data_IF_123667765054
#
_entry.id   IF_123667765054
#
_cell.length_a   1.000
_cell.length_b   1.000
_cell.length_c   1.000
_cell.angle_alpha   90.00
_cell.angle_beta   90.00
_cell.angle_gamma   90.00
#
_symmetry.space_group_name_H-M   'P 1'
#
loop_
_entity.id
_entity.type
_entity.pdbx_description
1 polymer ?
#
# COMPACT_ATOMS: atom_id res chain seq x y z
N UNK A 1 21.43 28.90 34.42
CA UNK A 1 20.06 28.23 35.11
C UNK A 1 19.23 27.14 34.34
N UNK A 2 19.81 26.30 34.60
CA UNK A 2 19.16 25.32 34.26
C UNK A 2 17.52 25.04 34.12
N UNK A 3 16.86 25.35 33.21
CA UNK A 3 15.53 25.30 32.98
C UNK A 3 14.84 23.93 32.94
N UNK A 4 15.54 22.96 33.50
CA UNK A 4 14.88 21.22 33.88
C UNK A 4 13.32 21.44 34.93
N UNK A 5 12.55 21.66 33.69
CA UNK A 5 11.31 21.44 34.59
C UNK A 5 10.60 20.18 35.02
N UNK A 6 10.53 19.88 36.52
CA UNK A 6 10.86 18.74 36.72
C UNK A 6 9.57 17.70 36.57
N UNK A 7 9.66 16.49 36.01
CA UNK A 7 9.12 15.64 35.75
C UNK A 7 8.64 14.15 37.03
N UNK A 8 7.53 14.75 37.15
CA UNK A 8 7.19 13.40 38.46
C UNK A 8 7.00 12.23 38.22
N UNK A 9 7.64 11.56 38.97
CA UNK A 9 7.57 9.43 38.77
C UNK A 9 8.72 9.24 37.48
N UNK A 10 9.68 10.12 37.07
CA UNK A 10 10.59 9.37 36.66
C UNK A 10 11.45 8.59 36.95
N UNK A 11 11.45 8.30 38.86
CA UNK A 11 12.57 7.37 39.16
C UNK A 11 11.62 6.09 39.03
N UNK A 12 10.80 6.45 39.21
CA UNK A 12 9.43 5.10 39.53
C UNK A 12 9.63 4.32 37.92
N UNK A 13 9.00 5.37 37.19
CA UNK A 13 8.99 5.09 35.59
C UNK A 13 10.56 4.49 35.00
N UNK A 14 11.72 4.84 35.58
CA UNK A 14 13.07 3.89 35.37
C UNK A 14 13.23 3.14 36.25
N UNK A 15 12.96 2.60 37.15
CA UNK A 15 13.07 1.35 38.07
C UNK A 15 12.45 0.64 37.19
N UNK A 16 11.08 0.92 37.36
CA UNK A 16 9.94 0.09 36.60
C UNK A 16 10.58 -1.10 34.68
N UNK A 17 10.76 0.38 34.08
CA UNK A 17 11.82 0.10 33.00
C UNK A 17 12.98 -1.00 32.99
N UNK A 18 13.70 -0.99 34.38
CA UNK A 18 15.12 -1.30 34.49
C UNK A 18 14.78 -2.87 34.79
N UNK A 19 13.36 -3.46 35.68
CA UNK A 19 12.64 -4.80 35.93
C UNK A 19 12.24 -5.24 34.61
N UNK A 20 11.70 -4.75 33.38
CA UNK A 20 11.10 -5.31 32.43
C UNK A 20 12.42 -6.04 31.66
N UNK A 21 13.53 -4.79 32.14
CA UNK A 21 14.55 -5.54 31.10
C UNK A 21 15.28 -6.49 31.35
N UNK A 22 15.36 -6.70 32.75
CA UNK A 22 15.53 -7.43 33.63
C UNK A 22 14.89 -8.73 33.86
N UNK A 23 13.78 -8.82 33.28
CA UNK A 23 13.22 -9.88 33.13
C UNK A 23 11.74 -9.60 32.44
N UNK A 24 11.79 -9.82 31.17
CA UNK A 24 10.90 -9.61 29.75
C UNK A 24 9.29 -10.14 29.77
N UNK A 25 9.07 -10.57 30.80
CA UNK A 25 7.58 -11.09 31.16
C UNK A 25 7.13 -10.37 32.69
N UNK A 26 7.71 -9.43 33.26
CA UNK A 26 7.22 -8.20 34.08
C UNK A 26 5.82 -8.28 33.22
N UNK A 27 4.48 -7.97 33.91
CA UNK A 27 3.39 -6.90 33.27
C UNK A 27 3.89 -5.76 33.32
N UNK A 28 3.73 -5.05 32.21
CA UNK A 28 3.78 -3.64 31.86
C UNK A 28 2.80 -2.74 32.95
N UNK A 29 3.29 -1.80 33.50
CA UNK A 29 2.53 -0.69 34.18
C UNK A 29 2.07 0.57 33.26
N UNK A 30 1.49 0.23 32.78
CA UNK A 30 1.01 1.52 31.65
C UNK A 30 0.66 2.95 31.92
N UNK A 31 0.55 3.01 33.58
CA UNK A 31 0.04 4.00 34.32
C UNK A 31 1.64 5.18 33.87
N UNK A 32 2.32 4.30 34.44
CA UNK A 32 4.04 5.20 34.91
C UNK A 32 4.45 5.77 33.62
N UNK A 33 4.52 5.07 32.12
CA UNK A 33 4.63 6.04 31.26
C UNK A 33 3.35 6.39 30.60
N UNK A 34 1.93 6.59 30.68
CA UNK A 34 1.33 7.85 30.46
C UNK A 34 1.50 8.47 31.22
N UNK A 35 1.74 8.83 32.68
CA UNK A 35 1.85 9.76 33.47
C UNK A 35 2.84 10.78 32.54
N UNK A 36 4.27 10.07 32.51
CA UNK A 36 5.30 10.83 32.01
C UNK A 36 5.08 11.21 30.76
N UNK A 37 4.42 10.39 29.86
CA UNK A 37 3.70 11.42 28.70
C UNK A 37 3.32 12.36 29.14
N UNK A 38 2.58 12.00 29.73
CA UNK A 38 1.90 13.71 29.84
C UNK A 38 2.12 14.74 30.41
N UNK A 39 3.67 14.81 30.73
CA UNK A 39 4.49 15.54 31.22
C UNK A 39 5.87 16.12 30.14
N UNK A 40 5.63 15.66 28.85
CA UNK A 40 6.96 16.00 28.21
C UNK A 40 6.32 16.94 27.43
N UNK A 41 6.90 18.11 27.61
CA UNK A 41 7.07 19.06 26.45
C UNK A 41 8.52 19.81 25.71
N UNK A 42 8.59 20.40 24.78
CA UNK A 42 10.11 20.91 24.35
C UNK A 42 10.94 20.87 25.21
N UNK A 43 10.67 21.62 26.23
CA UNK A 43 11.87 22.39 26.70
C UNK A 43 12.73 21.28 28.09
N UNK A 44 11.88 19.77 28.18
CA UNK A 44 12.19 18.96 29.52
C UNK A 44 12.73 17.65 28.56
N UNK A 45 12.06 17.57 27.09
CA UNK A 45 12.65 16.14 26.07
C UNK A 45 13.78 15.90 26.16
N UNK A 46 14.95 16.94 25.99
CA UNK A 46 15.63 17.03 25.02
C UNK A 46 16.85 16.47 26.22
N UNK A 47 16.37 16.54 27.59
CA UNK A 47 17.35 15.64 29.06
C UNK A 47 17.19 14.43 28.92
N UNK A 48 15.84 13.98 29.17
CA UNK A 48 15.19 12.99 29.18
C UNK A 48 15.76 11.96 28.24
N UNK A 49 16.11 12.13 26.99
CA UNK A 49 16.42 11.38 25.69
C UNK A 49 17.39 10.56 26.23
N UNK A 50 18.70 10.82 26.49
CA UNK A 50 19.58 9.93 27.49
C UNK A 50 19.35 8.68 28.24
N UNK A 51 18.67 9.46 29.09
CA UNK A 51 17.95 8.67 30.33
C UNK A 51 17.24 7.30 29.88
N UNK A 52 15.95 7.57 29.08
CA UNK A 52 15.02 6.67 28.65
C UNK A 52 14.70 6.17 27.63
N UNK A 53 15.33 6.78 26.40
CA UNK A 53 15.85 6.31 24.75
C UNK A 53 16.35 4.77 25.42
N UNK A 54 17.45 4.50 25.76
CA UNK A 54 18.10 3.33 25.90
C UNK A 54 17.54 2.34 25.72
N UNK A 55 16.64 2.70 27.08
CA UNK A 55 15.76 1.80 28.36
C UNK A 55 14.65 1.55 27.66
N UNK A 56 13.97 2.23 26.81
CA UNK A 56 12.94 1.99 26.00
C UNK A 56 13.25 0.96 24.24
N UNK A 57 14.11 1.38 23.64
CA UNK A 57 15.04 0.62 22.94
C UNK A 57 15.18 -0.77 23.49
N UNK A 58 15.99 -0.94 24.05
CA UNK A 58 16.08 -2.38 24.93
C UNK A 58 14.11 -3.16 24.74
N UNK A 59 13.70 -2.18 25.74
CA UNK A 59 12.10 -3.27 25.79
C UNK A 59 11.55 -3.32 24.77
N UNK A 60 11.97 -2.43 24.13
CA UNK A 60 10.60 -2.70 22.35
C UNK A 60 11.31 -3.57 21.67
N UNK A 61 13.03 -3.92 22.02
CA UNK A 61 13.39 -5.53 21.38
C UNK A 61 13.19 -6.65 22.12
N UNK A 62 12.96 -6.31 23.31
CA UNK A 62 12.69 -8.05 24.46
C UNK A 62 11.26 -8.09 24.78
N UNK A 63 10.51 -7.18 25.09
CA UNK A 63 9.29 -7.79 24.75
C UNK A 63 8.49 -8.77 24.02
N UNK A 64 7.42 -9.43 25.07
CA UNK A 64 7.08 -10.64 24.55
C UNK A 64 5.70 -10.39 24.99
N UNK A 65 4.75 -9.11 24.87
CA UNK A 65 3.67 -8.11 25.06
C UNK A 65 3.37 -7.30 24.07
N UNK A 66 2.28 -6.89 23.60
CA UNK A 66 1.86 -5.67 22.90
C UNK A 66 3.27 -4.24 23.35
N UNK A 67 3.98 -3.86 22.54
CA UNK A 67 4.49 -2.70 23.17
C UNK A 67 3.57 -1.34 22.68
N UNK A 68 2.28 -0.96 22.47
CA UNK A 68 0.99 -0.03 22.36
C UNK A 68 2.13 1.18 23.31
N UNK A 69 2.05 0.83 24.75
CA UNK A 69 2.57 2.47 25.81
C UNK A 69 4.32 2.50 25.17
N UNK A 70 4.78 1.77 25.77
CA UNK A 70 6.26 2.21 25.54
C UNK A 70 6.46 2.77 23.91
N UNK A 71 6.13 2.34 23.20
CA UNK A 71 5.99 2.98 21.04
C UNK A 71 5.69 4.18 21.61
N UNK A 72 4.42 4.64 22.03
CA UNK A 72 3.63 5.40 22.25
C UNK A 72 4.43 7.33 23.02
N UNK A 73 5.45 6.68 23.81
CA UNK A 73 6.34 7.22 25.01
C UNK A 73 7.79 7.62 24.38
N UNK A 74 7.94 6.81 23.68
CA UNK A 74 9.04 6.73 22.35
C UNK A 74 8.70 7.60 20.95
N UNK A 75 8.08 7.64 20.56
CA UNK A 75 7.33 8.87 19.26
C UNK A 75 7.26 9.68 20.18
N UNK A 76 6.94 9.99 21.26
CA UNK A 76 7.22 11.25 21.81
C UNK A 76 8.21 11.62 21.93
N UNK A 77 9.17 11.24 22.81
CA UNK A 77 10.66 11.34 22.91
C UNK A 77 11.40 12.05 21.74
N UNK A 78 11.28 11.00 20.70
CA UNK A 78 11.88 10.62 19.21
C UNK A 78 11.36 12.19 18.64
N UNK A 79 9.83 13.19 18.79
CA UNK A 79 9.69 13.89 18.11
C UNK A 79 10.76 15.38 17.68
N UNK A 80 11.53 15.66 18.78
CA UNK A 80 12.77 17.00 18.23
C UNK A 80 13.83 16.32 17.40
N UNK A 81 14.14 15.11 16.99
CA UNK A 81 15.27 14.21 16.22
C UNK A 81 14.56 14.44 14.76
N UNK A 82 15.76 14.19 14.32
CA UNK A 82 15.66 13.97 12.97
C UNK A 82 15.96 12.75 12.51
N UNK A 83 15.75 12.60 11.11
CA UNK A 83 16.09 11.18 10.96
C UNK A 83 17.96 10.90 10.78
N UNK A 84 18.44 11.63 10.72
CA UNK A 84 19.97 11.40 10.98
C UNK A 84 20.52 11.17 12.06
N UNK A 85 19.51 11.89 12.83
CA UNK A 85 20.24 11.87 14.75
C UNK A 85 19.60 10.31 14.94
N UNK A 86 18.37 10.03 15.08
CA UNK A 86 17.79 9.21 14.79
C UNK A 86 18.52 7.66 14.30
N UNK A 87 19.32 7.37 13.02
CA UNK A 87 20.10 6.49 12.52
C UNK A 87 21.36 6.67 13.26
N UNK A 88 22.01 7.41 13.68
CA UNK A 88 23.35 7.78 14.43
C UNK A 88 23.00 6.94 16.33
N UNK A 89 21.69 6.93 16.51
CA UNK A 89 21.62 6.75 18.01
C UNK A 89 21.20 5.23 17.80
N UNK A 90 20.54 4.93 16.66
CA UNK A 90 20.02 3.45 16.91
C UNK A 90 20.75 2.83 15.16
N UNK A 91 21.05 1.20 15.45
CA UNK A 91 21.40 1.22 13.78
C UNK A 91 20.33 0.53 13.42
N UNK A 92 20.63 0.99 11.64
CA UNK A 92 19.24 0.42 10.92
C UNK A 92 18.71 -1.36 11.22
N UNK A 93 19.17 -2.23 11.41
CA UNK A 93 18.59 -3.15 11.99
C UNK A 93 17.61 -3.18 13.10
N UNK A 94 17.58 -2.23 14.34
CA UNK A 94 16.72 -1.74 14.86
C UNK A 94 15.25 -1.42 14.38
N UNK A 95 15.58 -0.83 12.82
CA UNK A 95 14.47 -0.68 12.53
C UNK A 95 13.75 -1.88 11.25
N UNK A 96 14.69 -2.53 11.05
CA UNK A 96 13.96 -3.84 10.62
C UNK A 96 13.74 -4.46 11.73
N UNK A 97 13.90 -4.89 12.22
CA UNK A 97 13.26 -5.79 13.70
C UNK A 97 11.90 -4.87 13.82
N UNK A 98 11.75 -3.48 13.77
CA UNK A 98 10.46 -3.41 14.43
C UNK A 98 9.77 -3.31 13.53
N UNK A 99 9.77 -3.26 11.85
CA UNK A 99 9.09 -3.57 10.97
C UNK A 99 8.76 -4.75 11.23
N UNK A 100 9.58 -5.63 11.27
CA UNK A 100 9.15 -7.08 11.54
C UNK A 100 8.36 -7.94 12.60
N UNK A 101 8.05 -6.55 13.58
CA UNK A 101 7.50 -7.08 14.59
C UNK A 101 5.94 -7.81 14.48
N UNK A 102 5.88 -8.74 15.02
CA UNK A 102 4.48 -8.60 15.26
C UNK A 102 3.69 -8.01 15.19
N UNK A 103 4.04 -6.80 16.37
CA UNK A 103 2.98 -5.95 16.85
C UNK A 103 2.81 -4.36 16.28
N UNK A 104 1.45 -4.25 15.95
CA UNK A 104 1.55 -3.17 15.12
C UNK A 104 2.04 -1.92 15.40
N UNK A 105 1.81 -2.04 16.72
CA UNK A 105 3.02 -0.44 17.42
C UNK A 105 3.95 -0.14 16.96
N UNK A 106 4.77 -1.27 17.31
CA UNK A 106 6.24 -1.40 16.29
C UNK A 106 6.64 -0.82 15.17
N UNK A 107 5.42 -1.61 14.11
CA UNK A 107 5.81 -1.02 12.80
C UNK A 107 4.96 0.06 12.63
N UNK A 108 3.86 0.25 13.52
CA UNK A 108 3.73 2.08 13.30
C UNK A 108 5.24 2.76 13.67
N UNK A 109 5.62 2.59 14.80
CA UNK A 109 6.74 3.37 15.26
C UNK A 109 8.05 4.04 13.94
N UNK A 110 8.39 2.22 13.84
CA UNK A 110 9.40 2.10 12.70
C UNK A 110 8.98 3.19 11.45
N UNK A 111 7.87 3.24 11.19
CA UNK A 111 7.71 3.78 9.63
C UNK A 111 7.14 5.04 10.33
N UNK A 112 7.36 5.56 11.27
CA UNK A 112 6.98 7.03 12.47
C UNK A 112 8.33 7.38 11.87
N UNK A 113 9.35 6.81 12.28
CA UNK A 113 10.79 7.37 12.58
C UNK A 113 11.13 7.28 10.55
N UNK A 114 10.89 6.27 10.00
CA UNK A 114 11.10 6.65 8.30
C UNK A 114 10.41 7.71 8.31
N UNK A 115 9.77 8.04 8.37
CA UNK A 115 8.45 9.14 7.91
C UNK A 115 9.45 10.65 8.41
N UNK A 116 10.33 10.75 9.57
CA UNK A 116 11.00 11.82 9.83
C UNK A 116 11.41 12.19 8.74
N UNK A 117 12.07 11.18 7.81
CA UNK A 117 13.07 11.55 6.35
C UNK A 117 12.43 12.32 5.50
N UNK A 118 11.00 12.55 5.15
CA UNK A 118 10.12 13.67 4.52
C UNK A 118 10.81 14.98 4.92
N UNK A 119 11.14 15.41 6.03
CA UNK A 119 11.26 16.32 6.25
C UNK A 119 12.54 17.02 5.49
N UNK A 120 13.83 16.46 4.75
CA UNK A 120 14.45 16.84 4.27
C UNK A 120 14.75 16.42 2.89
N UNK A 121 14.88 16.50 1.19
CA UNK A 121 15.10 15.46 0.30
C UNK A 121 16.66 14.81 0.95
N UNK A 122 17.76 15.29 1.26
CA UNK A 122 18.99 14.52 1.60
C UNK A 122 18.54 13.51 3.15
N UNK A 123 17.92 13.51 3.26
CA UNK A 123 17.55 12.63 4.55
C UNK A 123 16.72 11.06 3.94
N UNK A 124 15.85 11.59 2.79
CA UNK A 124 14.96 10.87 1.73
C UNK A 124 16.14 9.73 1.36
N UNK A 125 17.38 10.93 0.66
CA UNK A 125 18.42 9.87 -0.09
C UNK A 125 19.54 9.01 0.54
N UNK A 126 19.35 9.56 2.43
CA UNK A 126 19.98 8.53 3.06
C UNK A 126 19.47 7.59 3.08
N UNK A 127 18.04 7.29 3.73
CA UNK A 127 17.16 5.92 3.67
C UNK A 127 16.89 5.64 2.27
N UNK A 128 17.21 6.35 1.47
CA UNK A 128 17.31 5.70 0.05
C UNK A 128 18.91 4.64 -0.26
N UNK A 129 19.72 4.76 0.52
CA UNK A 129 20.84 3.91 0.58
C UNK A 129 20.36 2.51 1.56
N UNK A 130 19.74 2.43 2.37
CA UNK A 130 19.43 1.54 3.49
C UNK A 130 18.75 0.41 2.54
N UNK A 131 18.84 -0.42 1.80
CA UNK A 131 18.46 -1.14 1.11
C UNK A 131 17.05 -2.23 1.50
N UNK A 132 18.26 -2.84 2.77
CA UNK A 132 17.57 -3.87 3.57
C UNK A 132 16.13 -3.02 4.64
N UNK A 133 16.24 -1.79 5.04
CA UNK A 133 14.99 -1.16 5.68
C UNK A 133 14.17 -0.51 4.57
N UNK A 134 14.51 -0.04 3.43
CA UNK A 134 13.12 -0.08 2.50
C UNK A 134 12.57 -1.30 1.98
N UNK A 135 13.25 -2.53 1.86
CA UNK A 135 13.32 -3.98 1.37
C UNK A 135 11.75 -4.31 2.74
N UNK A 136 12.27 -4.03 3.95
CA UNK A 136 11.36 -4.33 5.08
C UNK A 136 10.13 -3.66 5.42
N UNK A 137 10.15 -2.45 4.96
CA UNK A 137 9.75 -1.57 4.96
C UNK A 137 8.14 -1.64 3.96
N UNK A 138 8.81 -2.15 2.84
CA UNK A 138 7.36 -2.66 1.84
C UNK A 138 6.59 -4.19 1.43
N UNK A 139 8.05 -4.91 2.00
CA UNK A 139 7.11 -6.13 3.23
C UNK A 139 5.89 -5.91 4.01
N UNK A 140 6.29 -5.17 4.97
CA UNK A 140 5.64 -4.33 6.30
C UNK A 140 4.66 -3.81 5.90
N UNK A 141 4.44 -2.37 5.02
CA UNK A 141 3.08 -1.84 4.08
C UNK A 141 2.31 -2.58 3.32
N UNK A 142 2.51 -3.64 2.44
CA UNK A 142 1.53 -4.48 1.52
C UNK A 142 1.34 -5.57 2.21
N UNK A 143 2.27 -6.18 2.97
CA UNK A 143 1.77 -7.42 2.99
C UNK A 143 1.19 -7.58 4.94
N UNK A 144 0.83 -6.55 5.36
CA UNK A 144 0.12 -6.92 7.10
C UNK A 144 -1.01 -6.53 6.92
N UNK A 145 -1.14 -7.49 7.73
CA UNK A 145 -3.42 -7.30 7.92
C UNK A 145 -3.80 -6.29 8.79
N UNK A 146 -3.13 -5.36 9.28
CA UNK A 146 -3.83 -4.36 10.05
C UNK A 146 -4.16 -2.98 9.24
N UNK A 147 -4.97 -2.16 9.43
CA UNK A 147 -5.39 -1.12 8.81
C UNK A 147 -4.51 -0.24 9.10
N UNK A 148 -4.00 0.38 10.30
CA UNK A 148 -3.30 1.42 10.78
C UNK A 148 -1.82 1.36 10.63
N UNK A 149 -0.89 0.02 10.04
CA UNK A 149 -0.19 -0.15 9.95
C UNK A 149 0.32 0.45 8.00
N UNK A 150 -1.63 -0.51 7.18
CA UNK A 150 -1.36 -0.23 5.94
C UNK A 150 -1.58 1.47 5.38
N UNK A 151 -2.32 2.12 6.09
CA UNK A 151 -2.88 3.63 6.35
C UNK A 151 -1.19 4.46 6.51
N UNK A 152 -0.46 4.26 7.51
CA UNK A 152 0.85 5.05 8.15
C UNK A 152 1.74 4.40 7.10
N UNK A 153 1.85 2.97 6.76
CA UNK A 153 3.14 2.77 5.55
C UNK A 153 2.55 3.71 3.99
N UNK A 154 0.91 4.28 3.81
CA UNK A 154 0.79 4.48 2.63
C UNK A 154 1.01 5.96 1.82
N UNK A 155 1.01 6.51 3.43
CA UNK A 155 1.43 7.99 4.23
C UNK A 155 2.56 7.98 3.73
N UNK A 156 4.01 7.25 4.39
CA UNK A 156 4.69 7.25 4.69
C UNK A 156 5.71 6.99 3.25
N UNK A 157 5.44 5.99 2.91
CA UNK A 157 5.83 6.15 1.20
C UNK A 157 5.17 7.05 0.09
N UNK A 158 3.84 7.60 0.01
CA UNK A 158 3.80 8.55 -0.58
C UNK A 158 4.12 10.16 -0.57
N UNK A 159 4.86 10.15 0.92
CA UNK A 159 5.28 11.49 1.50
C UNK A 159 7.00 11.35 1.09
N UNK A 160 7.51 10.49 1.07
CA UNK A 160 9.17 10.29 1.07
C UNK A 160 9.38 10.30 -0.23
N UNK A 161 8.38 9.64 -1.52
CA UNK A 161 8.36 9.90 -2.73
C UNK A 161 8.25 11.21 -3.21
N UNK A 162 7.22 12.13 -2.71
CA UNK A 162 7.08 13.67 -3.07
C UNK A 162 8.01 14.49 -3.05
N UNK A 163 8.80 14.22 -1.46
CA UNK A 163 10.33 14.70 -1.16
C UNK A 163 11.35 14.58 -1.84
N UNK A 164 11.38 13.39 -2.29
CA UNK A 164 12.59 12.98 -3.64
C UNK A 164 12.18 13.21 -4.57
N UNK A 165 11.10 13.50 -5.40
CA UNK A 165 10.94 13.29 -6.97
C UNK A 165 12.14 14.85 -7.26
N UNK A 166 12.73 14.56 -8.50
CA UNK A 166 13.50 14.91 -8.71
C UNK A 166 13.41 16.12 -9.83
N UNK A 167 11.70 16.50 -10.11
CA UNK A 167 11.22 17.24 -10.76
C UNK A 167 10.95 18.42 -10.16
N UNK A 168 11.25 19.62 -10.59
CA UNK A 168 11.39 20.79 -10.37
C UNK A 168 9.22 20.72 -9.73
N UNK A 169 9.87 21.48 -8.01
CA UNK A 169 8.28 21.83 -7.49
C UNK A 169 7.25 22.62 -8.49
N UNK A 170 5.84 22.40 -8.29
CA UNK A 170 5.01 23.38 -8.60
C UNK A 170 4.96 24.90 -7.95
N UNK A 171 5.39 25.75 -9.09
CA UNK A 171 5.42 27.31 -8.55
C UNK A 171 4.44 27.58 -7.59
N UNK A 172 4.59 27.59 -6.39
CA UNK A 172 3.41 27.45 -5.66
C UNK A 172 3.01 29.14 -5.19
N UNK A 173 1.53 29.19 -6.35
CA UNK A 173 1.10 30.14 -6.62
C UNK A 173 0.58 31.08 -5.29
N UNK A 174 0.97 32.59 -4.81
CA UNK A 174 0.65 33.01 -3.74
C UNK A 174 -0.80 33.32 -3.98
N UNK A 175 -1.43 32.67 -3.62
CA UNK A 175 -2.88 32.41 -3.35
C UNK A 175 -3.34 33.03 -2.05
N UNK A 176 -3.85 34.68 -2.10
CA UNK A 176 -4.28 36.21 -1.25
C UNK A 176 -4.80 35.24 -0.05
N UNK A 177 -3.45 35.53 0.93
CA UNK A 177 -3.97 35.79 2.42
C UNK A 177 -5.48 36.88 2.55
N UNK A 178 -6.53 35.89 3.22
CA UNK A 178 -7.49 36.88 3.28
C UNK A 178 -9.06 35.68 4.04
N UNK A 179 -8.54 34.51 4.26
CA UNK A 179 -9.78 33.48 4.50
C UNK A 179 -9.54 32.68 5.36
N UNK A 180 -10.61 32.97 6.56
CA UNK A 180 -9.99 32.29 7.72
C UNK A 180 -10.72 31.27 8.00
N UNK A 181 -11.18 30.48 6.90
CA UNK A 181 -11.84 29.41 6.51
C UNK A 181 -10.92 28.20 7.30
N UNK A 182 -11.43 27.41 8.20
CA UNK A 182 -11.57 25.85 8.08
C UNK A 182 -10.80 25.19 7.00
N UNK A 183 -10.10 24.15 7.31
CA UNK A 183 -9.47 23.04 6.25
C UNK A 183 -10.60 22.50 5.21
N UNK A 184 -11.59 22.54 5.69
CA UNK A 184 -12.29 21.63 5.23
C UNK A 184 -14.03 22.51 4.53
N UNK A 185 -13.72 23.94 4.36
CA UNK A 185 -14.74 24.61 4.14
C UNK A 185 -14.47 25.44 3.49
N UNK A 186 -13.45 25.13 2.29
CA UNK A 186 -13.03 25.96 1.28
C UNK A 186 -11.87 24.81 -0.29
N UNK A 187 -12.88 24.21 -0.29
CA UNK A 187 -13.00 22.97 -2.13
C UNK A 187 -11.98 22.27 -1.25
N UNK A 188 -11.38 21.57 -2.47
CA UNK A 188 -10.55 20.16 -2.36
C UNK A 188 -9.45 21.23 -2.67
N UNK A 189 -8.17 20.27 -2.02
CA UNK A 189 -6.80 20.63 -2.46
C UNK A 189 -6.54 20.91 -3.92
N UNK A 190 -5.45 22.12 -4.15
CA UNK A 190 -5.40 22.34 -5.40
C UNK A 190 -4.03 21.29 -5.55
N UNK A 191 -3.61 21.09 -6.91
CA UNK A 191 -2.49 20.49 -7.03
C UNK A 191 -1.12 21.08 -6.33
N UNK A 192 -0.92 22.02 -5.87
CA UNK A 192 -0.09 22.78 -5.02
C UNK A 192 -0.27 22.25 -3.91
N UNK A 193 -1.14 21.70 -3.26
CA UNK A 193 -1.47 21.76 -1.74
C UNK A 193 -1.27 20.10 -1.60
N UNK A 194 -1.10 19.32 -2.67
CA UNK A 194 -0.81 18.40 -2.28
C UNK A 194 0.21 17.40 -2.63
N UNK A 195 1.32 18.54 -3.37
CA UNK A 195 2.93 18.81 -3.05
C UNK A 195 3.49 18.77 -2.23
N UNK A 196 4.14 17.83 -1.10
CA UNK A 196 4.90 18.79 -0.25
C UNK A 196 6.57 19.19 -0.21
N UNK A 197 7.16 18.39 -1.41
CA UNK A 197 8.78 19.19 -1.64
C UNK A 197 8.81 21.05 -1.92
N UNK A 198 9.41 21.48 -1.33
CA UNK A 198 10.04 22.74 -1.54
C UNK A 198 10.92 22.68 -2.90
N UNK A 199 11.72 21.80 -2.67
CA UNK A 199 13.07 21.73 -3.55
C UNK A 199 12.89 20.78 -4.55
N UNK A 200 13.64 20.72 -5.39
CA UNK A 200 14.16 19.47 -6.45
C UNK A 200 14.65 18.33 -5.30
N UNK A 201 14.26 17.22 -5.20
CA UNK A 201 14.74 15.61 -4.34
C UNK A 201 15.73 15.58 -5.19
N UNK A 202 16.58 13.92 -5.07
CA UNK A 202 17.44 13.96 -5.95
C UNK A 202 16.95 12.31 -6.69
N UNK A 203 16.24 11.97 -6.77
CA UNK A 203 15.42 10.83 -7.35
C UNK A 203 15.60 9.32 -6.71
N UNK A 204 16.81 9.52 -5.80
CA UNK A 204 17.43 8.39 -4.96
C UNK A 204 16.34 7.05 -4.49
N UNK A 205 14.98 7.29 -4.12
CA UNK A 205 14.44 6.53 -3.18
C UNK A 205 13.49 5.70 -4.62
N UNK A 206 12.63 7.19 -5.54
CA UNK A 206 12.59 6.54 -6.83
C UNK A 206 13.29 5.00 -7.43
N UNK A 207 14.38 5.81 -7.64
CA UNK A 207 15.20 4.59 -8.24
C UNK A 207 15.44 3.35 -7.43
N UNK A 208 15.60 3.47 -6.49
CA UNK A 208 15.66 2.17 -5.43
C UNK A 208 13.71 1.61 -5.21
N UNK A 209 13.12 2.02 -5.57
CA UNK A 209 11.15 1.06 -5.45
C UNK A 209 10.95 1.03 -6.81
N UNK A 210 11.46 1.76 -7.75
CA UNK A 210 11.15 1.38 -8.82
C UNK A 210 11.86 0.88 -10.60
N UNK A 211 13.54 1.10 -10.45
CA UNK A 211 14.56 0.73 -11.00
C UNK A 211 15.04 -0.70 -10.31
N UNK A 212 15.22 -0.61 -8.78
CA UNK A 212 15.75 -1.54 -8.30
C UNK A 212 15.03 -3.19 -8.17
N UNK A 213 15.80 -4.22 -9.03
CA UNK A 213 15.02 -5.40 -9.28
C UNK A 213 14.40 -6.48 -8.25
N UNK A 214 14.86 -6.12 -6.94
CA UNK A 214 14.99 -6.92 -5.87
C UNK A 214 13.56 -5.99 -5.19
N UNK A 215 13.43 -4.85 -4.90
CA UNK A 215 12.48 -3.76 -4.21
C UNK A 215 10.75 -3.87 -5.30
N UNK A 216 11.50 -3.34 -6.64
CA UNK A 216 10.12 -3.42 -7.46
C UNK A 216 9.45 -5.07 -7.79
N UNK A 217 10.56 -5.89 -8.04
CA UNK A 217 9.91 -7.42 -8.01
C UNK A 217 9.53 -7.67 -6.82
N UNK A 218 9.60 -7.55 -5.52
CA UNK A 218 9.16 -7.62 -4.27
C UNK A 218 7.82 -6.73 -4.55
N UNK A 219 7.11 -5.54 -5.17
CA UNK A 219 6.36 -4.64 -4.61
C UNK A 219 5.22 -5.57 -5.76
N UNK A 220 6.01 -6.36 -7.07
CA UNK A 220 4.77 -7.11 -7.81
C UNK A 220 4.43 -8.03 -7.55
N UNK A 221 5.51 -9.16 -6.61
CA UNK A 221 4.67 -9.85 -5.87
C UNK A 221 4.18 -10.01 -5.16
N UNK A 222 3.83 -8.91 -4.46
CA UNK A 222 3.34 -8.80 -2.91
C UNK A 222 1.48 -8.48 -4.17
N UNK A 223 1.44 -7.92 -4.97
CA UNK A 223 0.63 -7.29 -5.59
C UNK A 223 0.16 -8.38 -6.35
N UNK A 224 0.72 -9.42 -6.82
CA UNK A 224 0.36 -10.64 -7.77
C UNK A 224 -0.38 -11.63 -6.87
N UNK A 225 -0.04 -11.72 -5.51
CA UNK A 225 -0.34 -13.20 -4.70
C UNK A 225 0.49 -14.11 -4.89
N UNK A 226 1.91 -13.69 -5.14
CA UNK A 226 3.26 -14.39 -5.29
C UNK A 226 4.46 -14.57 -4.19
N UNK A 227 3.73 -13.75 -3.23
CA UNK A 227 4.89 -13.31 -2.11
C UNK A 227 4.10 -14.30 -1.07
N UNK A 228 5.16 -15.05 0.22
CA UNK A 228 4.58 -15.38 1.26
C UNK A 228 3.10 -15.14 1.72
N UNK A 229 3.34 -13.52 2.02
CA UNK A 229 2.36 -12.70 2.87
C UNK A 229 0.87 -12.84 2.10
N UNK A 230 1.24 -13.06 0.80
CA UNK A 230 -0.34 -12.85 -0.34
C UNK A 230 -0.20 -14.13 -0.68
N UNK A 231 -0.02 -15.15 -0.92
CA UNK A 231 0.23 -16.31 -1.55
C UNK A 231 -0.90 -16.67 -1.92
N UNK A 232 -1.59 -16.79 -2.87
CA UNK A 232 -2.70 -17.36 -3.15
C UNK A 232 -3.09 -18.93 -4.10
N UNK A 233 -1.83 -19.26 -4.66
CA UNK A 233 -1.33 -20.51 -5.55
C UNK A 233 -1.63 -21.56 -4.95
N UNK A 234 -0.57 -21.79 -3.84
CA UNK A 234 -0.61 -23.16 -3.55
C UNK A 234 -1.28 -22.66 -1.56
N UNK A 235 -2.40 -22.23 -1.37
CA UNK A 235 -2.66 -22.24 0.08
C UNK A 235 -2.48 -23.82 0.50
N UNK A 236 -2.13 -23.95 2.06
CA UNK A 236 -1.87 -25.46 2.75
C UNK A 236 -3.23 -25.80 2.45
N UNK A 237 -4.56 -25.03 3.35
CA UNK A 237 -6.10 -25.02 3.22
C UNK A 237 -6.51 -24.15 3.08
N UNK A 238 -8.15 -23.87 3.49
CA UNK A 238 -8.49 -23.74 2.59
C UNK A 238 -9.50 -21.71 3.53
N UNK A 239 -8.65 -22.10 5.24
CA UNK A 239 -8.65 -20.88 5.98
C UNK A 239 -7.25 -20.39 5.66
N UNK A 240 -6.26 -20.89 5.27
CA UNK A 240 -5.10 -19.92 4.74
C UNK A 240 -5.56 -19.26 3.55
N UNK A 241 -5.96 -20.05 2.57
CA UNK A 241 -6.90 -18.98 1.39
C UNK A 241 -7.16 -18.18 1.52
N UNK A 242 -8.56 -18.57 2.34
CA UNK A 242 -9.13 -17.13 2.72
C UNK A 242 -8.60 -15.65 2.97
N UNK A 243 -7.56 -16.09 4.60
CA UNK A 243 -6.53 -15.03 4.92
C UNK A 243 -5.74 -14.42 3.54
N UNK A 244 -4.68 -15.36 2.78
CA UNK A 244 -4.56 -15.01 1.88
C UNK A 244 -4.49 -14.05 0.43
N UNK A 245 -6.27 -14.58 0.31
CA UNK A 245 -6.80 -13.62 -0.36
C UNK A 245 -7.13 -12.07 0.27
N UNK A 246 -7.71 -12.08 1.03
CA UNK A 246 -7.67 -10.86 2.00
C UNK A 246 -6.52 -10.04 1.76
N UNK A 247 -5.38 -10.74 2.56
CA UNK A 247 -4.31 -9.73 2.60
C UNK A 247 -3.93 -9.67 1.27
N UNK A 248 -3.99 -9.97 0.22
CA UNK A 248 -3.63 -9.57 -1.24
C UNK A 248 -4.54 -8.33 -1.55
N UNK A 249 -6.07 -8.66 -1.55
CA UNK A 249 -7.06 -7.47 -1.32
C UNK A 249 -6.59 -5.72 -0.56
N UNK A 250 -6.10 -5.80 0.50
CA UNK A 250 -5.76 -5.29 0.94
C UNK A 250 -4.10 -4.91 0.60
N UNK A 251 -3.28 -5.53 -0.06
CA UNK A 251 -2.26 -5.02 -0.33
C UNK A 251 -2.12 -4.13 -2.11
N UNK A 252 -3.56 -4.95 -2.85
CA UNK A 252 -4.11 -4.14 -4.20
C UNK A 252 -4.37 -3.02 -3.79
N UNK A 253 -5.38 -2.54 -2.61
CA UNK A 253 -6.25 -1.65 -2.22
C UNK A 253 -5.27 -0.49 -1.82
N UNK A 254 -4.45 -1.05 -1.05
CA UNK A 254 -3.24 0.10 -0.68
C UNK A 254 -2.54 0.49 -1.63
N UNK A 255 -2.04 0.26 -2.86
CA UNK A 255 -1.35 0.75 -4.00
C UNK A 255 -2.54 1.33 -4.98
N UNK A 256 -3.33 1.36 -5.43
CA UNK A 256 -4.80 1.68 -5.88
C UNK A 256 -4.87 3.21 -5.44
N UNK A 257 -5.02 3.36 -4.10
CA UNK A 257 -5.04 4.41 -3.37
C UNK A 257 -3.85 5.61 -3.95
N UNK A 258 -2.54 5.28 -3.46
CA UNK A 258 -1.59 6.06 -3.74
C UNK A 258 -1.10 6.56 -5.03
N UNK A 259 -1.43 5.12 -5.69
CA UNK A 259 -0.77 5.28 -7.22
C UNK A 259 -0.99 6.95 -8.06
N UNK A 260 -2.39 7.10 -8.01
CA UNK A 260 -3.10 8.35 -8.58
C UNK A 260 -2.33 9.47 -8.46
N UNK A 261 -1.46 9.44 -6.77
CA UNK A 261 -0.60 10.58 -6.43
C UNK A 261 1.01 10.26 -6.81
N UNK A 262 1.16 9.26 -6.93
CA UNK A 262 2.74 8.65 -7.41
C UNK A 262 2.24 9.18 -9.16
N UNK A 263 1.53 8.71 -10.07
CA UNK A 263 1.75 9.06 -11.29
C UNK A 263 1.44 10.77 -11.58
N UNK A 264 0.97 11.43 -10.63
CA UNK A 264 0.94 13.00 -10.51
C UNK A 264 2.44 13.46 -10.39
N UNK A 265 3.24 13.06 -9.60
CA UNK A 265 4.70 13.47 -9.20
C UNK A 265 5.31 13.27 -9.87
N UNK A 266 5.63 11.84 -10.57
CA UNK A 266 6.14 11.19 -12.14
C UNK A 266 5.68 9.92 -12.71
N UNK A 267 5.12 10.22 -13.86
CA UNK A 267 4.49 9.68 -14.44
C UNK A 267 5.14 8.50 -15.20
N UNK A 268 6.11 9.14 -15.66
CA UNK A 268 7.41 8.05 -16.15
C UNK A 268 7.76 7.05 -15.64
N UNK A 269 8.07 7.10 -14.21
CA UNK A 269 8.73 6.00 -13.23
C UNK A 269 7.10 5.13 -12.93
N UNK A 270 6.44 5.62 -12.81
CA UNK A 270 5.16 4.37 -12.84
C UNK A 270 4.71 4.13 -13.98
N UNK A 271 4.50 4.11 -15.18
CA UNK A 271 4.26 3.57 -16.44
C UNK A 271 5.28 2.83 -16.64
N UNK A 272 6.25 3.49 -16.78
CA UNK A 272 7.72 2.11 -17.55
C UNK A 272 8.50 1.43 -16.74
N UNK A 273 8.55 0.30 -17.00
CA UNK A 273 9.83 -0.28 -16.45
C UNK A 273 10.82 -1.36 -17.30
N UNK A 274 11.89 -1.61 -17.00
CA UNK A 274 12.22 -3.23 -17.34
C UNK A 274 11.84 -4.16 -17.07
N UNK A 275 11.13 -4.44 -15.56
CA UNK A 275 10.61 -5.42 -15.22
C UNK A 275 9.00 -5.91 -15.68
N UNK A 276 8.91 -7.07 -15.74
CA UNK A 276 7.95 -7.25 -16.52
C UNK A 276 7.22 -7.75 -15.15
N UNK A 277 5.70 -7.69 -14.98
CA UNK A 277 4.80 -7.80 -14.19
C UNK A 277 4.59 -8.98 -14.51
N UNK A 278 4.83 -10.01 -13.18
CA UNK A 278 3.92 -11.27 -13.47
C UNK A 278 2.73 -11.26 -13.48
N UNK A 279 2.15 -12.49 -13.80
CA UNK A 279 0.42 -12.91 -14.18
C UNK A 279 0.06 -12.77 -12.53
N UNK A 280 -1.09 -12.46 -12.32
CA UNK A 280 -1.41 -12.64 -11.04
C UNK A 280 -2.27 -13.79 -10.84
N UNK A 281 -1.88 -13.88 -9.29
CA UNK A 281 -2.19 -15.35 -8.56
C UNK A 281 -3.80 -16.39 -9.00
N UNK A 282 -4.89 -15.37 -9.24
CA UNK A 282 -5.77 -15.77 -9.17
C UNK A 282 -6.39 -16.54 -10.91
N UNK A 283 -5.41 -15.90 -11.74
CA UNK A 283 -5.29 -16.78 -13.08
C UNK A 283 -4.71 -18.29 -12.60
N UNK A 284 -3.90 -18.30 -11.72
CA UNK A 284 -2.74 -19.66 -11.77
C UNK A 284 -3.29 -20.56 -10.97
N UNK A 285 -4.40 -19.83 -9.69
CA UNK A 285 -4.99 -20.97 -8.81
C UNK A 285 -6.10 -21.74 -9.22
N UNK A 286 -6.70 -20.98 -10.43
CA UNK A 286 -7.74 -22.17 -11.08
C UNK A 286 -7.45 -23.12 -11.71
N UNK A 287 -6.27 -22.79 -12.43
CA UNK A 287 -5.42 -24.00 -13.26
C UNK A 287 -4.79 -24.95 -12.23
N UNK A 288 -4.51 -25.20 -11.29
CA UNK A 288 -3.90 -26.12 -10.64
C UNK A 288 -5.18 -26.88 -9.85
N UNK A 289 -6.49 -26.53 -9.68
CA UNK A 289 -7.57 -27.21 -8.92
C UNK A 289 -8.08 -28.42 -10.48
N UNK A 290 -7.47 -28.55 -11.19
CA UNK A 290 -8.11 -29.55 -12.62
C UNK A 290 -6.66 -30.38 -13.21
N UNK A 291 -5.73 -30.34 -12.35
CA UNK A 291 -4.47 -31.42 -12.72
C UNK A 291 -5.08 -32.63 -12.22
N UNK A 292 -4.20 -33.66 -13.52
CA UNK A 292 -4.91 -35.06 -13.98
C UNK A 292 -4.74 -35.97 -13.08
N UNK A 293 -5.58 -36.84 -12.63
CA UNK A 293 -5.91 -37.76 -11.81
C UNK A 293 -5.19 -38.88 -12.17
N UNK A 294 -3.55 -38.82 -11.76
CA UNK A 294 -2.83 -40.24 -12.17
C UNK A 294 -3.62 -41.17 -11.72
N UNK A 295 -4.17 -42.42 -12.15
CA UNK A 295 -5.03 -43.72 -11.98
C UNK A 295 -3.79 -44.17 -12.04
N UNK A 296 -2.94 -44.64 -10.85
CA UNK A 296 -2.16 -45.62 -10.78
C UNK A 296 -2.40 -46.47 -9.05
N UNK A 297 -3.60 -47.23 -9.40
CA UNK A 297 -3.70 -48.48 -8.47
C UNK A 297 -3.93 -49.99 -9.30
N UNK A 298 -2.75 -50.72 -9.52
CA UNK A 298 -3.31 -51.87 -9.83
C UNK A 298 -3.89 -52.91 -9.14
N UNK A 299 -4.81 -53.94 -9.64
CA UNK A 299 -5.43 -54.53 -8.72
C UNK A 299 -4.66 -55.95 -9.31
N UNK A 300 -4.87 -57.18 -8.39
CA UNK A 300 -4.35 -58.73 -8.60
C UNK A 300 -5.75 -59.15 -8.45
N UNK A 301 -6.12 -60.01 -9.37
CA UNK A 301 -7.63 -60.75 -9.89
C UNK A 301 -7.40 -62.32 -8.44
N UNK A 302 -9.23 -61.57 -8.10
CA UNK A 302 -9.73 -62.89 -7.85
C UNK A 302 -11.09 -63.07 -7.97
N UNK A 303 -11.20 -64.05 -8.20
CA UNK A 303 -12.71 -64.56 -9.02
C UNK A 303 -13.72 -64.97 -8.05
N UNK A 304 -15.11 -64.80 -7.91
CA UNK A 304 -16.36 -65.39 -7.00
C UNK A 304 -17.62 -64.95 -7.54
N UNK A 305 -18.60 -65.81 -7.42
CA UNK A 305 -19.36 -65.73 -8.17
C UNK A 305 -20.95 -65.29 -7.18
N UNK A 306 -21.86 -64.69 -7.67
CA UNK A 306 -23.39 -65.37 -7.95
C UNK A 306 -24.44 -64.63 -6.35
N UNK A 307 -25.33 -64.29 -7.07
CA UNK A 307 -26.92 -64.09 -6.81
C UNK A 307 -27.81 -62.90 -6.13
N UNK A 308 -28.09 -62.38 -6.94
CA UNK A 308 -29.90 -61.90 -6.81
C UNK A 308 -29.90 -61.35 -5.73
N UNK A 309 -31.28 -60.04 -5.92
CA UNK A 309 -32.09 -59.28 -5.77
C UNK A 309 -32.62 -58.56 -4.75
N UNK A 310 -32.77 -57.18 -4.34
CA UNK A 310 -33.83 -56.62 -3.79
C UNK A 310 -33.99 -55.14 -4.08
N UNK A 311 -35.16 -54.94 -3.93
CA UNK A 311 -35.55 -53.08 -4.36
C UNK A 311 -35.50 -52.33 -3.17
N UNK A 312 -36.08 -51.34 -4.00
CA UNK A 312 -36.70 -49.79 -3.25
C UNK A 312 -35.44 -49.30 -2.23
N UNK A 313 -34.78 -47.90 -2.31
CA UNK A 313 -34.52 -46.85 -1.76
C UNK A 313 -34.48 -45.52 -2.84
N UNK A 314 -35.69 -45.38 -3.37
CA UNK A 314 -35.86 -44.07 -4.08
C UNK A 314 -34.85 -43.02 -2.99
N UNK A 315 -33.54 -42.70 -3.67
CA UNK A 315 -33.47 -41.58 -2.87
C UNK A 315 -32.40 -40.38 -3.64
N UNK A 316 -33.65 -39.17 -3.94
CA UNK A 316 -33.20 -38.32 -4.64
C UNK A 316 -32.03 -37.86 -4.99
N UNK A 317 -32.01 -37.72 -6.19
CA UNK A 317 -30.75 -37.03 -6.54
C UNK A 317 -30.90 -35.72 -6.70
N UNK A 318 -30.74 -35.11 -5.25
CA UNK A 318 -30.16 -33.87 -5.66
C UNK A 318 -28.70 -33.25 -6.12
N UNK A 319 -29.56 -33.12 -7.45
CA UNK A 319 -27.93 -33.12 -8.38
C UNK A 319 -27.52 -31.45 -8.10
N UNK A 320 -26.06 -31.99 -6.88
CA UNK A 320 -25.86 -30.49 -7.10
C UNK A 320 -24.79 -30.41 -8.30
N UNK A 321 -25.72 -29.43 -8.85
CA UNK A 321 -24.85 -28.36 -9.65
C UNK A 321 -23.84 -28.46 -9.53
N UNK A 322 -22.58 -28.80 -9.74
CA UNK A 322 -21.18 -28.70 -9.85
C UNK A 322 -21.16 -27.27 -10.72
N UNK A 323 -21.15 -26.67 -10.21
CA UNK A 323 -20.67 -25.45 -10.82
C UNK A 323 -19.45 -25.17 -11.21
N UNK A 324 -19.27 -25.73 -12.58
CA UNK A 324 -18.33 -25.53 -13.54
C UNK A 324 -17.56 -24.64 -13.17
N UNK A 325 -16.75 -24.89 -12.45
CA UNK A 325 -16.08 -23.23 -12.61
C UNK A 325 -15.00 -22.65 -13.69
N UNK A 326 -15.82 -22.04 -14.39
CA UNK A 326 -15.36 -21.80 -16.02
C UNK A 326 -13.45 -20.77 -15.95
N UNK A 327 -12.87 -21.35 -16.11
CA UNK A 327 -11.61 -21.00 -16.04
C UNK A 327 -11.59 -19.49 -16.49
N UNK A 328 -11.67 -18.52 -15.53
CA UNK A 328 -10.70 -17.32 -15.83
C UNK A 328 -10.14 -16.97 -17.11
N UNK A 329 -10.82 -16.41 -18.06
CA UNK A 329 -9.49 -16.58 -19.67
C UNK A 329 -8.40 -15.11 -19.35
N UNK A 330 -6.95 -16.07 -19.12
CA UNK A 330 -6.02 -15.59 -19.40
C UNK A 330 -5.86 -14.00 -19.68
N UNK A 331 -5.17 -13.48 -19.18
CA UNK A 331 -4.80 -11.90 -19.04
C UNK A 331 -3.78 -11.56 -20.42
N UNK A 332 -3.74 -10.85 -21.49
CA UNK A 332 -2.49 -11.03 -22.36
C UNK A 332 -1.83 -10.50 -21.32
N UNK A 333 -0.27 -11.15 -21.83
CA UNK A 333 1.09 -10.84 -21.21
C UNK A 333 1.06 -9.34 -21.23
N UNK A 334 2.19 -8.84 -20.42
CA UNK A 334 2.18 -7.44 -20.32
C UNK A 334 3.18 -7.28 -21.36
N UNK A 335 2.59 -5.77 -21.73
CA UNK A 335 3.58 -5.56 -23.30
C UNK A 335 4.77 -5.23 -22.36
N UNK A 336 5.87 -5.27 -23.51
CA UNK A 336 7.56 -4.97 -22.87
C UNK A 336 7.43 -3.40 -22.80
N UNK A 337 7.91 -2.90 -21.55
CA UNK A 337 8.21 -1.51 -21.26
C UNK A 337 6.72 -0.76 -19.93
N UNK A 338 6.14 -1.95 -19.69
CA UNK A 338 4.63 -1.92 -18.75
C UNK A 338 5.40 -1.77 -17.27
N UNK A 339 5.05 -0.60 -16.65
CA UNK A 339 5.11 -0.53 -15.59
C UNK A 339 3.82 -0.59 -14.37
N UNK A 340 3.99 -0.22 -13.09
CA UNK A 340 3.26 -0.61 -12.07
C UNK A 340 1.52 0.01 -12.31
N UNK A 341 1.69 1.37 -13.33
CA UNK A 341 0.21 2.10 -13.54
C UNK A 341 -0.48 1.13 -14.28
N UNK A 342 0.56 0.44 -15.68
CA UNK A 342 -0.60 -0.49 -16.30
C UNK A 342 -0.63 -2.01 -15.82
N UNK A 343 0.02 -2.03 -14.57
CA UNK A 343 -0.25 -3.75 -14.24
C UNK A 343 -1.43 -3.64 -13.04
N UNK A 344 -1.56 -2.20 -12.42
CA UNK A 344 -2.42 -2.22 -11.47
C UNK A 344 -4.21 -1.90 -11.80
N UNK A 345 -3.60 -0.84 -13.33
CA UNK A 345 -5.36 -0.21 -14.11
C UNK A 345 -5.71 -1.92 -14.71
N UNK A 346 -4.85 -2.21 -15.67
CA UNK A 346 -5.63 -3.67 -16.61
C UNK A 346 -5.52 -4.67 -16.53
N UNK A 347 -4.28 -5.36 -15.10
CA UNK A 347 -4.51 -6.57 -14.61
C UNK A 347 -4.30 -7.05 -13.53
N UNK A 348 -3.82 -6.60 -12.32
CA UNK A 348 -4.06 -6.41 -11.40
C UNK A 348 -5.32 -7.28 -10.30
N UNK A 349 -6.01 -6.53 -10.37
CA UNK A 349 -7.62 -6.51 -10.06
C UNK A 349 -8.37 -7.50 -10.63
N UNK A 350 -8.61 -8.47 -9.71
CA UNK A 350 -10.23 -9.46 -10.08
C UNK A 350 -11.38 -8.97 -10.04
N UNK A 351 -11.84 -8.53 -11.16
CA UNK A 351 -13.03 -7.98 -11.36
C UNK A 351 -14.06 -8.78 -11.32
N UNK A 352 -13.95 -9.26 -10.82
CA UNK A 352 -15.37 -10.42 -10.27
C UNK A 352 -15.47 -10.35 -8.84
N UNK A 353 -14.56 -10.08 -8.52
CA UNK A 353 -14.37 -9.09 -6.77
C UNK A 353 -14.99 -7.94 -7.09
N UNK A 354 -16.00 -7.51 -6.99
CA UNK A 354 -16.93 -6.38 -6.96
C UNK A 354 -16.47 -5.54 -5.46
N UNK A 355 -15.93 -5.93 -4.52
CA UNK A 355 -15.47 -4.59 -3.70
C UNK A 355 -13.46 -4.22 -4.46
N UNK A 356 -12.97 -4.96 -4.93
CA UNK A 356 -12.20 -4.80 -5.64
C UNK A 356 -12.54 -4.13 -7.14
N UNK A 357 -13.22 -4.36 -7.79
CA UNK A 357 -13.85 -3.44 -8.67
C UNK A 357 -14.37 -2.23 -8.73
N UNK A 358 -15.16 -2.38 -7.52
CA UNK A 358 -14.96 -0.16 -7.11
C UNK A 358 -14.00 -0.13 -6.89
N UNK A 359 -12.69 -0.41 -5.84
CA UNK A 359 -11.96 0.23 -5.90
C UNK A 359 -11.09 0.43 -6.60
N UNK A 360 -11.14 -0.07 -8.11
CA UNK A 360 -10.40 0.38 -9.65
C UNK A 360 -10.54 1.27 -10.03
N UNK A 361 -12.22 1.32 -9.59
CA UNK A 361 -13.21 2.36 -10.47
C UNK A 361 -12.60 3.50 -9.46
N UNK A 362 -12.87 3.77 -8.13
CA UNK A 362 -12.45 5.23 -7.42
C UNK A 362 -10.63 5.33 -7.84
N UNK A 363 -9.81 4.29 -7.88
CA UNK A 363 -8.96 4.86 -8.72
C UNK A 363 -8.27 5.24 -10.45
N UNK A 364 -9.46 4.86 -10.85
CA UNK A 364 -9.37 5.72 -12.50
C UNK A 364 -10.57 6.99 -12.13
N UNK A 365 -11.14 7.35 -11.39
CA UNK A 365 -11.26 8.61 -11.13
C UNK A 365 -10.70 9.74 -10.59
N UNK A 366 -9.49 8.76 -9.77
CA UNK A 366 -8.96 9.46 -9.02
C UNK A 366 -7.31 10.36 -10.15
N UNK A 367 -7.48 9.10 -10.38
CA UNK A 367 -6.21 9.22 -11.18
C UNK A 367 -6.60 9.74 -13.01
N UNK A 368 -7.71 10.27 -13.05
CA UNK A 368 -7.91 11.02 -14.32
C UNK A 368 -7.89 12.19 -13.90
N UNK A 369 -8.71 12.48 -12.82
CA UNK A 369 -9.12 13.71 -12.10
C UNK A 369 -7.50 14.26 -12.15
N UNK A 370 -6.76 13.49 -11.14
CA UNK A 370 -5.15 14.30 -10.71
C UNK A 370 -4.78 14.36 -12.08
N UNK A 371 -4.43 13.83 -13.33
CA UNK A 371 -3.95 13.56 -14.32
C UNK A 371 -3.90 15.26 -15.06
N UNK A 372 -5.70 15.60 -14.81
CA UNK A 372 -6.43 16.78 -15.25
C UNK A 372 -5.42 17.92 -15.01
N UNK A 373 -5.17 17.89 -13.68
CA UNK A 373 -4.40 19.13 -13.26
C UNK A 373 -2.98 19.41 -12.49
N UNK A 374 -2.05 18.38 -13.64
CA UNK A 374 -1.01 18.24 -13.41
C UNK A 374 -0.47 19.13 -14.66
N UNK A 375 0.71 19.35 -15.09
CA UNK A 375 1.65 20.29 -16.20
C UNK A 375 0.82 19.31 -17.40
N UNK A 376 0.34 20.63 -18.11
CA UNK A 376 0.01 19.06 -19.74
C UNK A 376 1.40 19.14 -20.19
N UNK A 377 1.40 17.67 -21.19
CA UNK A 377 2.17 17.34 -21.52
C UNK A 377 1.69 16.36 -23.04
N UNK A 378 1.94 16.14 -23.87
CA UNK A 378 1.49 15.38 -24.76
C UNK A 378 1.48 13.43 -24.48
N UNK A 379 2.87 13.58 -23.81
CA UNK A 379 3.47 12.25 -23.54
C UNK A 379 2.00 11.79 -22.47
N UNK A 380 1.58 12.53 -21.13
CA UNK A 380 0.71 12.53 -20.16
C UNK A 380 -0.41 11.96 -20.83
N UNK A 381 -1.19 12.89 -22.16
CA UNK A 381 -2.42 12.32 -22.67
C UNK A 381 -2.69 11.38 -23.36
N UNK A 382 -1.73 11.14 -24.36
CA UNK A 382 -1.34 9.94 -24.99
C UNK A 382 -1.29 8.68 -23.81
N UNK A 383 -0.77 8.40 -22.69
CA UNK A 383 -0.73 7.85 -21.59
C UNK A 383 -1.82 7.40 -21.01
N UNK A 384 -2.72 8.52 -20.69
CA UNK A 384 -4.36 8.09 -20.08
C UNK A 384 -4.86 7.85 -21.35
N UNK A 385 -4.94 8.62 -23.11
CA UNK A 385 -5.97 7.67 -23.53
C UNK A 385 -5.31 6.33 -23.93
N UNK A 386 -4.02 5.61 -23.85
CA UNK A 386 -3.66 4.33 -24.01
C UNK A 386 -4.86 3.83 -22.68
N UNK A 387 -4.22 3.72 -21.68
CA UNK A 387 -4.83 3.20 -20.40
C UNK A 387 -6.02 3.04 -20.39
N UNK A 388 -7.26 4.07 -20.35
CA UNK A 388 -8.43 4.40 -20.75
C UNK A 388 -8.93 3.73 -21.99
N UNK A 389 -8.47 3.68 -23.12
CA UNK A 389 -8.58 3.18 -24.16
C UNK A 389 -8.74 1.32 -23.88
N UNK A 390 -7.77 0.59 -23.51
CA UNK A 390 -7.43 -0.73 -22.49
C UNK A 390 -8.45 -1.12 -21.70
N UNK A 391 -8.74 0.02 -20.86
CA UNK A 391 -9.45 -0.57 -19.66
C UNK A 391 -10.94 -0.53 -20.03
N UNK A 392 -11.09 0.46 -21.03
CA UNK A 392 -12.89 0.35 -21.82
C UNK A 392 -13.44 -0.64 -23.33
N UNK A 393 -11.82 -1.21 -23.56
CA UNK A 393 -12.31 -2.25 -24.58
C UNK A 393 -13.45 -2.56 -24.80
N UNK A 394 -13.75 -2.67 -25.93
CA UNK A 394 -14.71 -3.91 -26.22
C UNK A 394 -16.47 -3.82 -25.13
N UNK A 395 -16.26 -2.46 -24.92
CA UNK A 395 -17.55 -1.97 -23.28
C UNK A 395 -17.55 -3.20 -22.00
N UNK A 396 -15.93 -3.92 -21.79
CA UNK A 396 -15.98 -4.83 -21.21
C UNK A 396 -16.26 -4.41 -19.76
N UNK A 397 -16.38 -2.84 -19.75
CA UNK A 397 -16.12 -2.53 -17.93
C UNK A 397 -17.52 -1.11 -18.58
N UNK A 398 -18.37 -1.33 -18.28
CA UNK A 398 -19.88 -0.37 -18.50
C UNK A 398 -19.76 0.38 -17.08
N UNK A 399 -20.21 -0.67 -15.92
CA UNK A 399 -19.56 0.68 -14.82
C UNK A 399 -18.65 1.19 -14.93
N UNK A 400 -17.03 1.26 -15.10
CA UNK A 400 -15.97 2.06 -15.19
C UNK A 400 -16.24 3.16 -15.99
N UNK A 401 -17.09 2.74 -16.91
CA UNK A 401 -17.24 4.15 -18.19
C UNK A 401 -18.03 4.67 -17.40
N UNK A 402 -19.34 4.03 -17.06
CA UNK A 402 -20.92 5.21 -16.38
C UNK A 402 -20.20 6.00 -15.12
N UNK A 403 -19.39 5.52 -14.70
CA UNK A 403 -18.56 6.52 -13.39
C UNK A 403 -17.74 7.37 -13.84
N UNK A 404 -16.79 7.23 -14.72
CA UNK A 404 -16.40 8.65 -15.76
C UNK A 404 -16.88 9.36 -16.67
N UNK A 405 -17.98 8.94 -16.89
CA UNK A 405 -18.86 10.13 -17.72
C UNK A 405 -19.45 10.98 -16.64
N UNK A 406 -20.19 10.15 -15.76
CA UNK A 406 -20.64 10.86 -14.63
C UNK A 406 -20.19 11.95 -13.81
N UNK A 407 -18.58 11.62 -13.50
CA UNK A 407 -17.70 12.13 -12.91
C UNK A 407 -18.11 13.94 -12.84
N UNK A 408 -17.93 14.18 -13.70
CA UNK A 408 -18.27 16.08 -14.11
C UNK A 408 -19.80 16.89 -13.07
N UNK A 409 -20.27 15.78 -12.79
CA UNK A 409 -21.52 16.18 -12.54
C UNK A 409 -21.50 15.83 -10.77
N UNK A 410 -20.90 14.82 -11.00
CA UNK A 410 -20.50 14.59 -9.29
C UNK A 410 -19.35 15.66 -8.56
N UNK A 411 -18.72 16.56 -9.32
CA UNK A 411 -17.65 17.56 -8.69
C UNK A 411 -18.10 18.85 -9.33
N UNK A 412 -17.45 20.00 -7.88
CA UNK A 412 -17.95 21.26 -7.67
C UNK A 412 -17.98 21.99 -9.03
N UNK A 413 -18.89 22.66 -8.71
CA UNK A 413 -19.44 23.71 -10.44
C UNK A 413 -18.74 24.41 -10.53
N UNK A 414 -16.68 24.77 -9.87
CA UNK A 414 -15.86 25.29 -10.71
C UNK A 414 -14.90 24.73 -11.69
N UNK A 415 -15.01 23.36 -11.55
CA UNK A 415 -14.17 22.33 -12.08
C UNK A 415 -14.96 21.69 -12.76
N UNK A 416 -16.09 21.42 -12.88
CA UNK A 416 -16.85 21.04 -13.97
C UNK A 416 -16.99 20.77 -15.32
N UNK A 417 -17.19 21.98 -15.53
CA UNK A 417 -16.39 21.75 -17.04
C UNK A 417 -15.11 21.84 -17.78
N UNK A 418 -14.26 22.15 -16.86
CA UNK A 418 -12.83 21.92 -17.04
C UNK A 418 -12.81 19.92 -17.35
N UNK A 419 -13.43 19.60 -16.36
CA UNK A 419 -13.00 17.97 -16.25
C UNK A 419 -13.98 17.32 -17.12
N UNK A 420 -15.52 17.78 -17.94
CA UNK A 420 -15.81 17.27 -18.43
C UNK A 420 -15.28 17.90 -19.89
N UNK A 421 -14.35 18.90 -20.49
CA UNK A 421 -12.98 18.95 -21.40
C UNK A 421 -12.44 18.07 -21.62
N UNK A 422 -11.27 17.91 -20.18
CA UNK A 422 -10.87 16.71 -20.25
C UNK A 422 -10.88 15.05 -20.72
N UNK A 423 -12.14 14.75 -19.94
CA UNK A 423 -13.00 13.59 -20.29
C UNK A 423 -13.01 13.29 -21.72
N UNK A 424 -13.91 13.95 -22.24
CA UNK A 424 -14.07 14.23 -24.04
C UNK A 424 -12.17 14.28 -24.77
N UNK A 425 -11.60 14.71 -24.03
CA UNK A 425 -10.27 14.74 -24.84
C UNK A 425 -9.76 13.13 -24.72
N UNK A 426 -9.46 12.56 -23.01
CA UNK A 426 -8.83 11.10 -22.94
C UNK A 426 -9.79 10.31 -23.10
N UNK A 427 -11.02 9.96 -23.10
CA UNK A 427 -11.79 9.24 -23.21
C UNK A 427 -12.15 8.05 -24.49
N UNK A 428 -12.03 7.05 -25.00
CA UNK A 428 -12.05 6.41 -26.15
C UNK A 428 -13.78 6.00 -26.45
N UNK A 429 -13.77 6.92 -27.81
CA UNK A 429 -15.03 7.21 -28.45
C UNK A 429 -15.90 5.72 -28.97
N UNK A 430 -16.99 5.63 -28.64
CA UNK A 430 -18.22 4.87 -28.71
C UNK A 430 -18.12 4.18 -30.06
N UNK A 431 -18.07 2.92 -30.55
CA UNK A 431 -18.14 2.40 -31.54
C UNK A 431 -19.07 2.85 -32.59
N UNK A 432 -20.39 3.55 -32.45
CA UNK A 432 -20.80 4.17 -33.69
C UNK A 432 -20.39 5.79 -33.55
N UNK A 433 -19.41 6.72 -32.96
CA UNK A 433 -18.56 7.77 -33.24
C UNK A 433 -17.81 7.26 -33.74
N UNK A 434 -16.69 6.54 -34.07
CA UNK A 434 -15.69 5.71 -34.92
C UNK A 434 -16.23 5.61 -36.42
N UNK A 435 -17.02 4.88 -36.20
CA UNK A 435 -17.85 5.08 -37.59
C UNK A 435 -18.14 6.52 -38.11
N UNK A 436 -18.48 7.21 -37.76
CA UNK A 436 -18.66 8.74 -37.78
C UNK A 436 -17.49 9.26 -38.64
N UNK A 437 -16.35 9.24 -37.81
CA UNK A 437 -15.41 10.14 -37.68
C UNK A 437 -14.09 9.52 -39.05
N UNK A 438 -14.25 8.22 -39.01
CA UNK A 438 -13.81 7.18 -40.17
C UNK A 438 -14.57 7.52 -41.72
N UNK A 439 -15.29 8.37 -41.51
CA UNK A 439 -16.07 8.63 -43.21
C UNK A 439 -16.12 10.07 -43.27
#
# INVERSE_FOLDING_TARGET
MDNNIPVTGLDDLTAHMDALIANPSTPLNAKLFDDLELQLTDSNTPPLLTTLLPRLVQILHTTLSDPTTPASLTTKLLRPLTFSQITSLAPPESLIQALESPFPAANILAMTILHKAASASSEVAQLAEMKEVVKAFVCTWLGSSEVGVGEKGGKVMGDLLDVDCDHEPPARTQQRRGGTGHPLDAGMPTWHDLVLRKEKGSGALWKRVFDDEEIYGLVLNLLAGRHEDTNIINPLDEAERKEKERQLTLAQGRILRILPRLAALDLEKVVRSEINAPTPGYYAAGAATNGPSTNRHGTPKHNGTSNRPNQNGDILMNGVEEEEQAQMPLPPPPKTGQGLLHFAALRMVDRNDILMHLSLIDFFEAFVGLMRVTPPSEYKVETVKEILREALVDNNDKLLRESLESLPDRTVDEEREELRGWLREVMPLVGEERDVVMR
#
